data_IF_088433188931
#
_entry.id   IF_088433188931
#
_cell.length_a   1.000
_cell.length_b   1.000
_cell.length_c   1.000
_cell.angle_alpha   90.00
_cell.angle_beta   90.00
_cell.angle_gamma   90.00
#
_symmetry.space_group_name_H-M   'P 1'
#
loop_
_entity.id
_entity.type
_entity.pdbx_description
1 polymer ?
#
# COMPACT_ATOMS: atom_id res chain seq x y z
N UNK A 1 0.43 3.04 11.93
CA UNK A 1 0.81 2.29 11.49
C UNK A 1 2.31 2.60 11.03
N UNK A 2 3.44 2.59 11.90
CA UNK A 2 4.62 3.13 10.90
C UNK A 2 5.57 1.82 10.58
N UNK A 3 6.50 2.48 9.73
CA UNK A 3 7.30 1.31 9.43
C UNK A 3 8.32 1.62 8.28
N UNK A 4 9.39 2.23 8.63
CA UNK A 4 10.83 3.17 8.15
C UNK A 4 10.47 4.54 7.41
N UNK A 5 9.87 5.10 8.03
CA UNK A 5 9.74 6.00 7.55
C UNK A 5 8.42 6.45 6.69
N UNK A 6 7.72 5.01 6.62
CA UNK A 6 6.72 5.47 6.29
C UNK A 6 5.23 5.21 6.66
N UNK A 7 4.47 5.66 7.03
CA UNK A 7 2.99 5.97 7.54
C UNK A 7 1.88 5.38 7.06
N UNK A 8 1.39 4.07 7.71
CA UNK A 8 0.05 3.69 7.50
C UNK A 8 -0.80 4.18 7.69
N UNK A 9 -1.56 4.22 7.07
CA UNK A 9 -3.65 4.69 7.77
C UNK A 9 -4.37 3.53 6.88
N UNK A 10 -5.00 3.26 8.03
CA UNK A 10 -5.82 1.97 7.60
C UNK A 10 -7.42 2.39 7.23
N UNK A 11 -7.90 2.07 5.86
CA UNK A 11 -9.23 2.64 5.50
C UNK A 11 -10.20 1.76 4.99
N UNK A 12 -11.53 1.83 5.14
CA UNK A 12 -12.62 1.35 4.85
C UNK A 12 -13.37 1.28 3.44
N UNK A 13 -13.94 0.50 2.85
CA UNK A 13 -14.38 0.59 2.06
C UNK A 13 -16.26 0.90 2.22
N UNK A 14 -16.71 2.06 1.48
CA UNK A 14 -18.13 2.01 1.76
C UNK A 14 -18.52 1.04 1.11
N UNK A 15 -18.74 0.00 0.22
CA UNK A 15 -19.17 -1.19 -0.78
C UNK A 15 -18.81 -2.44 0.08
N UNK A 16 -17.42 -2.62 0.22
CA UNK A 16 -16.64 -4.18 0.38
C UNK A 16 -15.67 -3.93 1.69
N UNK A 17 -15.98 -5.06 2.73
CA UNK A 17 -15.20 -5.04 3.52
C UNK A 17 -13.80 -5.79 3.16
N UNK A 18 -13.33 -4.59 2.58
CA UNK A 18 -11.86 -4.71 2.04
C UNK A 18 -10.76 -3.84 3.27
N UNK A 19 -9.84 -4.57 3.52
CA UNK A 19 -8.77 -4.55 4.29
C UNK A 19 -7.59 -4.17 3.37
N UNK A 20 -7.41 -2.62 4.18
CA UNK A 20 -6.55 -1.34 3.40
C UNK A 20 -5.85 -0.65 4.04
N UNK A 21 -4.59 -0.15 3.25
CA UNK A 21 -4.09 1.37 3.86
C UNK A 21 -3.36 1.92 3.13
N UNK A 22 -3.40 3.07 3.05
CA UNK A 22 -3.13 4.53 2.42
C UNK A 22 -1.54 4.65 2.96
N UNK A 23 -0.99 4.87 2.12
CA UNK A 23 0.45 4.83 2.70
C UNK A 23 1.47 6.36 2.34
N UNK A 24 1.74 6.78 3.45
CA UNK A 24 2.23 8.22 3.25
C UNK A 24 3.56 7.99 3.48
N UNK A 25 4.71 8.82 3.54
CA UNK A 25 5.65 9.54 3.44
C UNK A 25 6.19 10.98 3.60
N UNK A 26 6.48 11.18 4.84
CA UNK A 26 5.85 12.58 5.55
C UNK A 26 4.44 12.67 5.19
N UNK A 27 3.78 13.39 4.74
CA UNK A 27 2.71 14.66 4.64
C UNK A 27 2.16 14.04 2.93
N UNK A 28 2.85 13.17 2.19
CA UNK A 28 2.19 13.20 0.87
C UNK A 28 2.17 11.55 0.98
N UNK A 29 0.86 11.08 0.14
CA UNK A 29 0.79 9.41 0.02
C UNK A 29 1.16 9.10 -1.18
N UNK A 30 2.37 7.95 -0.98
CA UNK A 30 3.00 7.51 -2.05
C UNK A 30 2.56 6.27 -2.32
N UNK A 31 1.49 5.33 -1.90
CA UNK A 31 0.74 4.53 -2.63
C UNK A 31 -0.36 4.15 -1.30
N UNK A 32 -0.81 2.84 -1.90
CA UNK A 32 -1.78 2.06 -1.31
C UNK A 32 -1.49 0.10 -1.21
N UNK A 33 -1.98 -0.11 -0.33
CA UNK A 33 -1.85 -1.79 0.08
C UNK A 33 -3.22 -1.94 0.34
N UNK A 34 -3.24 -3.02 -0.75
CA UNK A 34 -4.93 -3.60 -0.26
C UNK A 34 -5.05 -5.51 -0.22
N UNK A 35 -5.98 -6.01 0.31
CA UNK A 35 -6.07 -7.03 1.03
C UNK A 35 -7.17 -7.76 -0.19
N UNK A 36 -6.96 -8.58 -1.54
CA UNK A 36 -7.63 -9.15 -2.00
C UNK A 36 -7.49 -10.31 -2.19
N UNK A 37 -8.63 -11.39 -2.36
CA UNK A 37 -8.40 -12.86 -2.72
C UNK A 37 -7.13 -13.44 -1.87
N UNK A 38 -7.05 -13.23 -0.99
CA UNK A 38 -5.88 -13.52 -0.01
C UNK A 38 -4.30 -13.42 -0.67
N UNK A 39 -4.43 -12.41 -1.47
CA UNK A 39 -3.46 -11.80 -1.84
C UNK A 39 -3.89 -9.98 -1.45
N UNK A 40 -1.92 -9.40 -1.39
CA UNK A 40 -1.66 -8.18 -0.88
C UNK A 40 -1.64 -7.43 -2.34
N UNK A 41 -2.16 -6.21 -2.27
CA UNK A 41 -1.86 -5.52 -3.70
C UNK A 41 -1.45 -4.38 -3.69
N UNK A 42 -0.04 -4.03 -4.02
CA UNK A 42 0.14 -2.78 -3.75
C UNK A 42 0.40 -1.76 -4.90
N UNK A 43 -0.32 -0.56 -4.55
CA UNK A 43 -0.32 0.41 -5.89
C UNK A 43 0.38 1.89 -5.50
N UNK A 44 1.10 1.86 -6.29
CA UNK A 44 1.62 3.41 -5.99
C UNK A 44 2.01 4.51 -7.65
N UNK A 45 2.58 5.29 -7.46
CA UNK A 45 2.79 6.27 -8.39
C UNK A 45 4.18 6.38 -9.12
N UNK A 46 4.79 6.48 -10.44
CA UNK A 46 6.19 6.78 -10.67
C UNK A 46 5.82 7.38 -12.02
N UNK A 47 6.34 8.38 -11.35
CA UNK A 47 5.88 9.88 -12.64
C UNK A 47 4.34 9.88 -12.76
N UNK A 48 4.21 9.56 -14.03
CA UNK A 48 2.36 9.82 -14.45
C UNK A 48 1.88 8.46 -14.61
N UNK A 49 2.57 7.47 -14.42
CA UNK A 49 2.07 5.76 -14.16
C UNK A 49 1.90 5.45 -13.17
N UNK A 50 0.86 4.23 -12.69
CA UNK A 50 0.62 3.77 -11.68
C UNK A 50 1.03 2.29 -12.00
N UNK A 51 1.76 1.98 -11.04
CA UNK A 51 2.68 0.47 -10.86
C UNK A 51 2.18 -0.26 -10.02
N UNK A 52 1.65 -1.81 -10.47
CA UNK A 52 1.36 -2.46 -9.09
C UNK A 52 1.78 -3.40 -9.42
N UNK A 53 2.01 -4.19 -7.66
CA UNK A 53 2.16 -5.38 -7.78
C UNK A 53 1.90 -6.48 -6.75
N UNK A 54 1.44 -7.43 -6.70
CA UNK A 54 1.17 -8.61 -5.79
C UNK A 54 1.62 -9.27 -5.21
N UNK A 55 1.72 -9.57 -4.23
CA UNK A 55 2.00 -11.17 -3.36
C UNK A 55 1.60 -11.19 -1.79
N UNK A 56 1.07 -12.54 -1.58
CA UNK A 56 0.52 -13.19 -0.09
C UNK A 56 1.38 -12.31 0.54
N UNK A 57 2.14 -11.95 0.82
CA UNK A 57 3.09 -11.38 2.02
C UNK A 57 2.78 -9.76 2.28
N UNK A 58 2.24 -9.59 3.12
CA UNK A 58 2.16 -8.16 3.33
C UNK A 58 3.99 -7.11 3.93
N UNK A 59 4.16 -8.23 4.40
CA UNK A 59 5.81 -7.55 4.59
C UNK A 59 6.76 -7.70 3.23
N UNK A 60 6.45 -8.68 2.47
CA UNK A 60 7.38 -8.48 1.05
C UNK A 60 6.54 -7.35 0.61
N UNK A 61 5.45 -6.93 0.32
CA UNK A 61 4.32 -5.54 -0.38
C UNK A 61 5.01 -4.23 -0.17
N UNK A 62 5.02 -4.50 1.56
CA UNK A 62 5.74 -3.21 2.08
C UNK A 62 7.11 -2.94 2.38
N UNK A 63 7.66 -3.69 2.13
CA UNK A 63 9.39 -3.65 2.05
C UNK A 63 9.70 -3.45 0.54
N UNK A 64 9.21 -3.91 -0.58
CA UNK A 64 9.17 -3.39 -1.57
C UNK A 64 8.95 -1.68 -2.30
N UNK A 65 7.60 -1.71 -1.60
CA UNK A 65 6.66 -0.51 -1.79
C UNK A 65 7.65 0.63 -1.34
N UNK A 66 8.30 0.29 -0.17
CA UNK A 66 9.53 1.33 0.87
C UNK A 66 10.38 1.74 -0.46
N UNK A 67 11.15 0.39 -0.82
CA UNK A 67 11.90 0.42 -2.21
C UNK A 67 12.06 1.49 -3.14
N UNK A 68 10.90 1.57 -2.92
CA UNK A 68 10.60 1.79 -4.41
C UNK A 68 9.52 3.44 -4.57
N UNK A 69 9.49 3.71 -3.43
CA UNK A 69 8.66 5.07 -3.05
C UNK A 69 9.59 5.61 -2.29
#
# INVERSE_FOLDING_TARGET
>A
MNYEGLKLVAYESVYESVTGFKVYRSREQVGTLEKRNGEWIAAFLMGFKVVTFTNESFDFCLNKLNRLV
#
